data_IF_985834293796
#
_entry.id   IF_985834293796
#
_cell.length_a   1.000
_cell.length_b   1.000
_cell.length_c   1.000
_cell.angle_alpha   90.00
_cell.angle_beta   90.00
_cell.angle_gamma   90.00
#
_symmetry.space_group_name_H-M   'P 1'
#
loop_
_entity.id
_entity.type
_entity.pdbx_description
1 polymer ?
#
# COMPACT_ATOMS: atom_id res chain seq x y z
N UNK A 1 -22.93 -6.89 -4.01
CA UNK A 1 -22.28 -6.30 -4.27
C UNK A 1 -21.24 -5.23 -3.75
N UNK A 2 -21.74 -4.31 -3.73
CA UNK A 2 -20.63 -3.16 -3.22
C UNK A 2 -20.51 -3.17 -1.66
N UNK A 3 -21.00 -4.03 -0.64
CA UNK A 3 -20.14 -4.64 0.42
C UNK A 3 -18.94 -5.05 0.24
N UNK A 4 -18.83 -6.35 -0.79
CA UNK A 4 -17.54 -6.96 -1.12
C UNK A 4 -16.64 -6.32 -1.08
N UNK A 5 -16.77 -5.32 -2.71
CA UNK A 5 -16.05 -4.45 -3.02
C UNK A 5 -15.17 -3.36 -1.69
N UNK A 6 -16.27 -2.94 -1.00
CA UNK A 6 -15.98 -2.37 0.44
C UNK A 6 -14.86 -2.70 1.11
N UNK A 7 -15.28 -4.23 1.30
CA UNK A 7 -13.97 -5.36 2.48
C UNK A 7 -12.83 -5.20 1.67
N UNK A 8 -12.76 -5.66 0.49
CA UNK A 8 -11.43 -5.68 0.06
C UNK A 8 -10.84 -4.65 -0.17
N UNK A 9 -11.21 -3.40 -0.92
CA UNK A 9 -10.66 -1.93 -0.43
C UNK A 9 -10.10 -2.02 0.95
N UNK A 10 -10.65 -1.92 1.84
CA UNK A 10 -10.29 -2.06 3.53
C UNK A 10 -9.31 -2.69 3.93
N UNK A 11 -9.32 -4.29 3.19
CA UNK A 11 -8.04 -5.24 3.41
C UNK A 11 -6.94 -4.71 2.42
N UNK A 12 -6.73 -4.10 1.49
CA UNK A 12 -5.57 -3.56 0.62
C UNK A 12 -5.34 -2.32 1.77
N UNK A 13 -6.04 -1.56 2.09
CA UNK A 13 -5.83 -0.28 2.64
C UNK A 13 -4.90 -0.64 3.58
N UNK A 14 -5.19 -1.55 4.58
CA UNK A 14 -4.66 -1.78 6.38
C UNK A 14 -3.33 -2.92 5.60
N UNK A 15 -3.45 -3.93 4.76
CA UNK A 15 -2.14 -4.29 4.24
C UNK A 15 -1.28 -3.43 3.97
N UNK A 16 -1.05 -2.32 2.81
CA UNK A 16 -0.76 -1.20 2.65
C UNK A 16 0.27 -0.69 3.88
N UNK A 17 -0.66 -0.22 4.97
CA UNK A 17 -0.10 0.55 6.18
C UNK A 17 1.09 -0.49 6.74
N UNK A 18 0.19 -1.77 6.85
CA UNK A 18 1.29 -2.69 7.95
C UNK A 18 2.24 -2.61 7.44
N UNK A 19 2.12 -3.20 5.74
CA UNK A 19 3.69 -3.41 4.98
C UNK A 19 4.70 -2.34 5.15
N UNK A 20 3.78 -1.06 4.89
CA UNK A 20 4.75 0.25 4.71
C UNK A 20 5.62 0.72 6.41
N UNK A 21 4.80 0.41 7.20
CA UNK A 21 5.29 0.13 8.75
C UNK A 21 6.87 -0.40 9.07
N UNK A 22 6.53 -1.50 7.92
CA UNK A 22 7.98 -2.28 8.28
C UNK A 22 9.18 -1.38 7.48
N UNK A 23 9.49 -0.52 6.86
CA UNK A 23 10.35 -0.15 6.86
C UNK A 23 11.27 0.23 7.10
N UNK A 24 12.69 0.27 7.22
CA UNK A 24 13.42 0.36 9.06
C UNK A 24 13.63 1.83 8.82
N UNK A 25 14.01 2.78 7.28
CA UNK A 25 14.53 4.25 7.19
C UNK A 25 12.57 5.19 7.91
N UNK A 26 12.98 5.62 8.97
CA UNK A 26 11.97 6.78 9.55
C UNK A 26 11.56 7.35 8.40
N UNK A 27 12.56 7.84 7.72
CA UNK A 27 11.76 8.69 6.25
C UNK A 27 10.79 8.30 5.27
N UNK A 28 11.46 7.02 4.82
CA UNK A 28 10.55 6.37 4.22
C UNK A 28 9.40 5.70 4.55
N UNK A 29 8.88 5.06 6.03
CA UNK A 29 8.33 4.79 6.35
C UNK A 29 6.52 5.66 6.45
N UNK A 30 7.77 6.76 6.90
CA UNK A 30 6.46 7.51 6.97
C UNK A 30 6.12 8.54 5.81
N UNK A 31 6.97 8.65 4.88
CA UNK A 31 6.70 9.10 3.07
C UNK A 31 5.45 7.91 3.08
N UNK A 32 5.56 6.43 3.22
CA UNK A 32 5.14 5.68 2.69
C UNK A 32 3.41 5.23 3.10
N UNK A 33 3.62 5.73 4.93
CA UNK A 33 2.18 5.32 5.29
C UNK A 33 1.81 6.85 5.09
N UNK A 34 2.09 8.56 4.55
CA UNK A 34 1.47 9.30 4.35
C UNK A 34 0.98 8.92 2.80
N UNK A 35 1.66 8.77 2.08
CA UNK A 35 1.25 8.58 0.62
C UNK A 35 0.16 7.78 0.17
N UNK A 36 0.46 6.53 1.23
CA UNK A 36 -0.99 5.75 1.21
C UNK A 36 -2.17 5.98 1.53
N UNK A 37 -2.19 6.52 2.89
CA UNK A 37 -3.10 7.77 4.06
C UNK A 37 -3.53 8.60 2.65
N UNK A 38 -2.99 9.30 2.26
CA UNK A 38 -3.60 10.40 1.53
C UNK A 38 -4.29 10.08 0.02
N UNK A 39 -3.59 8.59 -0.69
CA UNK A 39 -4.16 8.26 -1.74
C UNK A 39 -5.86 7.80 -1.64
N UNK A 40 -5.72 7.09 -0.61
CA UNK A 40 -7.03 6.21 -0.30
C UNK A 40 -7.97 7.16 0.46
N UNK A 41 -7.53 8.74 0.98
CA UNK A 41 -8.47 9.76 1.41
C UNK A 41 -9.36 10.12 0.04
N UNK A 42 -8.23 10.23 -0.72
CA UNK A 42 -8.47 11.60 -2.05
C UNK A 42 -9.12 10.38 -3.22
N UNK A 43 -9.74 9.37 -2.72
CA UNK A 43 -10.38 8.46 -3.75
C UNK A 43 -11.25 7.79 -2.95
N UNK A 44 -11.34 8.59 -1.67
CA UNK A 44 -12.78 8.02 -0.79
C UNK A 44 -14.57 8.17 -1.61
N UNK A 45 -14.69 8.73 -2.17
CA UNK A 45 -16.12 9.13 -3.21
C UNK A 45 -16.48 8.16 -4.23
N UNK A 46 -15.28 7.88 -4.97
CA UNK A 46 -15.51 7.02 -6.20
C UNK A 46 -16.08 6.20 -6.51
N UNK A 47 -17.36 6.09 -6.80
CA UNK A 47 -17.98 5.11 -7.05
C UNK A 47 -18.14 4.25 -8.36
N UNK A 48 -18.13 4.92 -9.29
CA UNK A 48 -17.64 4.13 -10.54
C UNK A 48 -16.65 2.66 -10.52
N UNK A 49 -17.36 1.92 -10.47
CA UNK A 49 -17.15 0.22 -10.67
C UNK A 49 -15.75 0.15 -11.43
N UNK A 50 -15.70 0.89 -12.42
CA UNK A 50 -14.53 0.66 -13.38
C UNK A 50 -13.19 1.32 -12.54
N UNK A 51 -13.24 2.47 -12.40
CA UNK A 51 -12.11 3.41 -11.63
C UNK A 51 -12.11 2.48 -10.19
N UNK A 52 -12.98 2.36 -9.65
CA UNK A 52 -12.57 1.22 -8.18
C UNK A 52 -11.27 0.30 -8.41
N UNK A 53 -12.16 -0.25 -9.70
CA UNK A 53 -10.95 -1.63 -9.90
C UNK A 53 -9.77 -1.45 -10.40
N UNK A 54 -9.68 -0.02 -11.70
CA UNK A 54 -8.48 0.26 -11.40
C UNK A 54 -7.72 0.77 -10.49
N UNK A 55 -8.45 1.81 -9.36
CA UNK A 55 -7.54 2.02 -8.10
C UNK A 55 -6.87 1.16 -7.20
N UNK A 56 -8.05 -0.38 -7.21
CA UNK A 56 -7.49 -1.44 -6.38
C UNK A 56 -6.13 -2.01 -7.07
N UNK A 57 -6.42 -2.30 -8.49
CA UNK A 57 -4.68 -3.03 -9.49
C UNK A 57 -3.71 -1.92 -8.81
N UNK A 58 -4.17 -0.27 -9.53
CA UNK A 58 -2.72 0.44 -8.97
C UNK A 58 -2.59 0.50 -7.76
N UNK A 59 -3.42 -0.03 -6.57
CA UNK A 59 -3.12 -0.68 -5.01
C UNK A 59 -1.97 -1.56 -4.36
N UNK A 60 -2.14 -2.82 -5.78
CA UNK A 60 -2.10 -4.42 -5.48
C UNK A 60 -0.75 -3.73 -6.12
N UNK A 61 -0.49 -3.17 -7.13
CA UNK A 61 1.22 -3.10 -7.94
C UNK A 61 1.72 -1.86 -6.72
N UNK A 62 1.40 -1.25 -6.25
CA UNK A 62 2.13 -0.29 -5.10
C UNK A 62 2.70 -1.29 -3.70
N UNK A 63 1.41 -1.88 -3.71
CA UNK A 63 1.72 -2.78 -2.28
C UNK A 63 3.19 -4.19 -3.03
N UNK A 64 2.93 -4.23 -3.55
CA UNK A 64 4.15 -5.49 -4.65
C UNK A 64 5.36 -4.57 -4.33
N UNK A 65 5.44 -3.64 -5.02
CA UNK A 65 6.34 -2.65 -4.96
C UNK A 65 7.10 -2.34 -3.38
N UNK A 66 6.25 -1.95 -2.73
CA UNK A 66 6.86 -1.83 -1.23
C UNK A 66 7.56 -3.04 -0.56
N UNK A 67 6.61 -4.29 -0.95
CA UNK A 67 6.83 -5.60 -0.56
C UNK A 67 8.35 -5.92 -1.08
N UNK A 68 8.63 -5.44 -1.99
CA UNK A 68 9.94 -6.00 -3.26
C UNK A 68 11.00 -4.85 -2.08
N UNK A 69 10.83 -3.60 -2.22
CA UNK A 69 11.58 -2.89 -1.78
C UNK A 69 12.39 -3.31 0.10
N UNK A 70 11.32 -3.59 0.57
CA UNK A 70 11.97 -3.84 2.08
C UNK A 70 12.31 -5.54 1.71
N UNK A 71 12.37 -6.65 0.85
CA UNK A 71 13.20 -7.64 0.73
C UNK A 71 14.48 -7.31 0.51
N UNK A 72 14.28 -6.66 -0.80
CA UNK A 72 16.09 -6.28 -1.16
C UNK A 72 16.50 -5.35 -0.05
N UNK A 73 16.33 -4.23 0.61
CA UNK A 73 16.77 -3.71 1.61
C UNK A 73 17.28 -4.44 2.92
N UNK A 74 16.44 -5.74 3.10
CA UNK A 74 16.69 -6.70 4.07
C UNK A 74 17.78 -7.88 3.65
N UNK A 75 17.83 -7.49 2.36
CA UNK A 75 19.41 -8.85 2.08
C UNK A 75 20.44 -7.82 2.11
N UNK A 76 20.14 -6.62 1.86
CA UNK A 76 21.58 -5.53 1.70
C UNK A 76 22.10 -5.41 2.99
N UNK A 77 20.77 -5.31 4.21
CA UNK A 77 21.66 -5.24 5.66
C UNK A 77 22.24 -6.82 6.02
N UNK A 78 21.78 -7.79 5.90
CA UNK A 78 22.60 -9.31 5.89
C UNK A 78 23.68 -9.01 5.22
N UNK A 79 23.60 -8.39 4.19
CA UNK A 79 25.38 -8.82 3.69
C UNK A 79 26.32 -7.55 3.94
N UNK A 80 25.77 -7.01 4.59
CA UNK A 80 26.90 -5.71 5.38
C UNK A 80 27.39 -6.47 6.96
N UNK A 81 27.01 -7.38 7.79
CA UNK A 81 27.18 -7.54 8.58
C UNK A 81 27.89 -9.21 8.27
#
# INVERSE_FOLDING_TARGET
MAAAARSQVMSLYRTMLRESAKFPSYNYRNYALRRVRDAFKANRNVEDPKAVERLMEEGRQTLALIQRQLKMKLSQQWKSL
#
